data_IF_261941291875
#
_entry.id   IF_261941291875
#
_cell.length_a   1.000
_cell.length_b   1.000
_cell.length_c   1.000
_cell.angle_alpha   90.00
_cell.angle_beta   90.00
_cell.angle_gamma   90.00
#
_symmetry.space_group_name_H-M   'P 1'
#
loop_
_entity.id
_entity.type
_entity.pdbx_description
1 polymer ?
#
# COMPACT_ATOMS: atom_id res chain seq x y z
N UNK A 1 -80.61 -9.05 10.87
CA UNK A 1 -81.57 -9.57 9.50
C UNK A 1 -80.83 -9.16 8.33
N UNK A 2 -80.00 -10.95 7.79
CA UNK A 2 -80.60 -12.00 8.13
C UNK A 2 -80.14 -12.90 6.88
N UNK A 3 -78.60 -13.32 6.86
CA UNK A 3 -78.35 -14.72 6.45
C UNK A 3 -78.63 -15.29 5.31
N UNK A 4 -77.38 -15.93 4.01
CA UNK A 4 -77.36 -17.40 4.58
C UNK A 4 -75.96 -17.70 3.10
N UNK A 5 -74.97 -18.20 3.75
CA UNK A 5 -74.84 -19.66 3.51
C UNK A 5 -74.33 -20.28 2.14
N UNK A 6 -72.81 -20.44 2.34
CA UNK A 6 -71.98 -21.93 2.23
C UNK A 6 -72.43 -22.61 0.73
N UNK A 7 -71.47 -23.11 0.44
CA UNK A 7 -69.96 -23.63 0.49
C UNK A 7 -69.87 -24.80 -1.05
N UNK A 8 -68.47 -25.10 -0.87
CA UNK A 8 -67.73 -26.45 -1.61
C UNK A 8 -68.22 -26.99 -2.66
N UNK A 9 -67.75 -27.33 -3.52
CA UNK A 9 -66.99 -28.62 -4.26
C UNK A 9 -65.78 -28.31 -5.15
N UNK A 10 -64.52 -29.03 -5.14
CA UNK A 10 -64.35 -30.18 -4.94
C UNK A 10 -64.93 -30.96 -6.10
N UNK A 11 -63.87 -31.70 -7.24
CA UNK A 11 -62.25 -32.12 -7.13
C UNK A 11 -62.24 -32.98 -8.24
N UNK A 12 -61.02 -32.73 -8.93
CA UNK A 12 -60.28 -34.69 -9.77
C UNK A 12 -58.96 -34.63 -8.80
N UNK A 13 -58.35 -34.93 -8.09
CA UNK A 13 -58.14 -36.31 -7.83
C UNK A 13 -57.51 -37.29 -8.99
N UNK A 14 -56.56 -37.46 -8.64
CA UNK A 14 -55.94 -38.39 -8.47
C UNK A 14 -54.46 -38.82 -8.73
N UNK A 15 -53.34 -39.45 -8.15
CA UNK A 15 -53.21 -40.25 -6.70
C UNK A 15 -51.66 -39.99 -6.55
N UNK A 16 -50.91 -40.14 -5.67
CA UNK A 16 -50.34 -40.62 -4.50
C UNK A 16 -48.53 -41.25 -5.16
N UNK A 17 -47.38 -41.05 -4.19
CA UNK A 17 -47.32 -41.51 -2.84
C UNK A 17 -46.41 -40.12 -1.87
N UNK A 18 -46.57 -39.55 -0.58
CA UNK A 18 -46.10 -38.96 0.35
C UNK A 18 -44.20 -39.17 -0.02
N UNK A 19 -43.83 -37.76 0.52
CA UNK A 19 -43.72 -37.54 2.12
C UNK A 19 -43.01 -35.69 1.92
N UNK A 20 -43.22 -34.96 3.15
CA UNK A 20 -41.90 -34.10 3.88
C UNK A 20 -42.43 -32.89 3.13
N UNK A 21 -42.85 -31.81 3.86
CA UNK A 21 -42.57 -30.46 4.15
C UNK A 21 -43.20 -29.62 4.62
N UNK A 22 -43.71 -29.43 5.59
CA UNK A 22 -45.01 -28.27 6.42
C UNK A 22 -43.50 -27.62 7.30
N UNK A 23 -42.64 -27.12 6.94
CA UNK A 23 -41.85 -26.33 7.08
C UNK A 23 -41.33 -24.68 6.75
N UNK A 24 -42.42 -24.37 5.19
CA UNK A 24 -41.23 -23.36 4.55
C UNK A 24 -42.62 -22.32 5.06
N UNK A 25 -43.26 -22.08 5.28
CA UNK A 25 -44.46 -21.23 5.39
C UNK A 25 -44.11 -20.44 6.66
N UNK A 26 -43.99 -21.46 7.84
CA UNK A 26 -43.90 -20.63 9.09
C UNK A 26 -42.11 -19.63 9.07
N UNK A 27 -41.38 -20.29 8.33
CA UNK A 27 -40.31 -19.45 8.20
C UNK A 27 -40.63 -18.08 7.48
N UNK A 28 -41.21 -17.59 6.69
CA UNK A 28 -41.74 -16.51 5.53
C UNK A 28 -42.07 -15.09 6.30
N UNK A 29 -43.23 -15.74 7.92
CA UNK A 29 -43.85 -14.80 8.60
C UNK A 29 -42.79 -14.71 9.66
N UNK A 30 -41.73 -15.27 9.98
CA UNK A 30 -41.00 -14.68 11.29
C UNK A 30 -39.50 -14.26 10.90
N UNK A 31 -39.45 -14.13 9.68
CA UNK A 31 -38.48 -13.50 8.81
C UNK A 31 -38.71 -11.81 8.67
N UNK A 32 -40.19 -11.86 8.37
CA UNK A 32 -40.66 -10.05 8.27
C UNK A 32 -40.89 -9.47 9.57
N UNK A 33 -40.78 -10.40 10.47
CA UNK A 33 -41.05 -10.05 12.22
C UNK A 33 -39.40 -9.26 12.67
N UNK A 34 -38.39 -9.49 12.16
CA UNK A 34 -37.56 -9.30 12.74
C UNK A 34 -36.45 -7.75 12.31
N UNK A 35 -37.65 -7.40 10.84
CA UNK A 35 -37.10 -5.71 10.64
C UNK A 35 -37.31 -4.98 11.36
N UNK A 36 -38.01 -4.70 12.44
CA UNK A 36 -38.62 -3.72 13.01
C UNK A 36 -38.14 -3.83 14.70
N UNK A 37 -37.21 -4.47 15.08
CA UNK A 37 -36.46 -4.17 16.00
C UNK A 37 -35.33 -3.48 16.12
N UNK A 38 -34.92 -2.15 17.03
CA UNK A 38 -33.62 -1.61 16.77
C UNK A 38 -32.44 -2.24 16.99
N UNK A 39 -31.89 -2.66 16.15
CA UNK A 39 -30.15 -3.61 16.56
C UNK A 39 -29.72 -2.73 17.26
N UNK A 40 -29.82 -3.26 18.94
CA UNK A 40 -28.62 -3.15 19.54
C UNK A 40 -27.20 -3.82 19.73
N UNK A 41 -26.16 -2.96 19.38
CA UNK A 41 -25.14 -3.84 18.95
C UNK A 41 -24.83 -3.67 20.78
N UNK A 42 -24.87 -4.64 21.72
CA UNK A 42 -23.63 -4.88 22.68
C UNK A 42 -22.61 -5.31 22.29
N UNK A 43 -21.60 -4.12 22.75
CA UNK A 43 -20.48 -4.18 22.37
C UNK A 43 -19.70 -4.52 23.80
N UNK A 44 -18.51 -5.20 23.64
CA UNK A 44 -17.42 -6.12 24.51
C UNK A 44 -16.85 -5.28 25.59
N UNK A 45 -16.87 -5.31 26.59
CA UNK A 45 -16.10 -4.65 27.62
C UNK A 45 -14.93 -3.91 27.72
N UNK A 46 -14.94 -3.16 28.59
CA UNK A 46 -14.10 -2.13 27.75
C UNK A 46 -12.48 -1.92 28.64
N UNK A 47 -12.44 -3.24 29.72
CA UNK A 47 -11.63 -3.19 30.59
C UNK A 47 -10.10 -3.81 29.82
N UNK A 48 -10.25 -4.61 28.63
CA UNK A 48 -9.11 -4.80 28.51
C UNK A 48 -8.76 -3.77 26.82
N UNK A 49 -9.56 -3.17 26.55
CA UNK A 49 -8.57 -1.88 25.87
C UNK A 49 -7.69 -1.40 26.51
N UNK A 50 -8.36 -0.88 27.55
CA UNK A 50 -7.49 0.39 28.06
C UNK A 50 -6.42 0.08 28.90
N UNK A 51 -5.78 -1.51 29.01
CA UNK A 51 -4.24 -1.96 29.13
C UNK A 51 -3.50 -2.32 27.88
N UNK A 52 -3.62 -2.03 27.12
CA UNK A 52 -3.24 -1.89 25.51
C UNK A 52 -3.25 -0.43 25.08
N UNK A 53 -3.92 0.92 25.37
CA UNK A 53 -4.22 1.98 25.33
C UNK A 53 -3.19 2.88 26.31
N UNK A 54 -2.87 2.26 26.99
CA UNK A 54 -1.20 3.21 27.82
C UNK A 54 -0.07 3.11 26.89
N UNK A 55 0.17 1.75 26.62
CA UNK A 55 1.29 1.78 26.00
C UNK A 55 1.66 2.16 24.47
N UNK A 56 0.45 2.78 23.66
CA UNK A 56 0.36 3.11 22.24
C UNK A 56 0.43 4.70 22.05
N UNK A 57 0.14 5.54 23.41
CA UNK A 57 0.22 6.70 23.25
C UNK A 57 0.90 7.29 23.17
N UNK A 58 2.65 7.05 23.06
CA UNK A 58 3.84 7.67 22.44
C UNK A 58 4.82 6.96 21.50
N UNK A 59 4.38 6.06 20.90
CA UNK A 59 4.71 6.09 19.95
C UNK A 59 4.34 6.84 18.49
N UNK A 60 5.66 7.41 17.81
CA UNK A 60 5.39 8.02 16.14
C UNK A 60 4.45 7.33 15.55
N UNK A 61 2.99 7.71 15.34
CA UNK A 61 2.45 7.74 14.54
C UNK A 61 2.75 7.82 12.55
N UNK A 62 2.62 6.75 12.39
CA UNK A 62 2.96 6.82 10.52
C UNK A 62 1.67 7.86 10.01
N UNK A 63 2.18 8.53 8.84
CA UNK A 63 0.92 9.28 8.27
C UNK A 63 0.16 8.32 7.36
N UNK A 64 -0.96 7.76 7.87
CA UNK A 64 -1.60 6.21 6.93
C UNK A 64 -2.48 7.04 5.55
N UNK A 65 -2.87 6.70 4.72
CA UNK A 65 -3.43 7.08 3.41
C UNK A 65 -4.05 5.75 3.34
N UNK A 66 -5.41 6.03 2.60
CA UNK A 66 -6.29 5.15 2.23
C UNK A 66 -6.81 5.66 0.71
N UNK A 67 -7.21 4.70 -0.07
CA UNK A 67 -8.25 4.79 -1.16
C UNK A 67 -9.15 3.59 -1.35
N UNK A 68 -10.87 3.82 -1.22
CA UNK A 68 -11.93 3.30 -1.00
C UNK A 68 -12.76 3.34 -1.82
N UNK A 69 -13.00 2.45 -2.97
CA UNK A 69 -14.53 2.38 -3.50
C UNK A 69 -15.35 1.89 -2.72
N UNK A 70 -16.53 3.00 -2.52
CA UNK A 70 -17.45 2.30 -1.53
C UNK A 70 -18.85 2.09 -2.25
N UNK A 71 -18.78 1.69 -3.75
CA UNK A 71 -19.83 0.90 -4.48
C UNK A 71 -21.28 2.06 -4.00
N UNK A 72 -21.41 3.06 -5.08
CA UNK A 72 -22.40 3.63 -5.19
C UNK A 72 -22.85 4.59 -4.04
N UNK A 73 -21.89 4.93 -3.81
CA UNK A 73 -22.18 5.65 -2.02
C UNK A 73 -22.77 7.25 -2.35
N UNK A 74 -23.86 7.35 -1.60
CA UNK A 74 -24.91 8.19 -1.59
C UNK A 74 -26.01 8.29 -0.92
N UNK A 75 -26.94 9.07 -0.91
CA UNK A 75 -28.18 9.40 0.19
C UNK A 75 -28.73 7.73 0.47
N UNK A 76 -28.68 6.98 -0.07
CA UNK A 76 -29.62 5.75 0.05
C UNK A 76 -28.78 4.58 1.01
N UNK A 77 -27.47 5.03 0.57
CA UNK A 77 -25.55 4.18 1.47
C UNK A 77 -26.01 5.12 2.67
N UNK A 78 -26.09 6.22 3.09
CA UNK A 78 -25.92 7.19 3.97
C UNK A 78 -27.36 7.06 4.90
N UNK A 79 -28.32 6.46 4.69
CA UNK A 79 -29.42 6.29 5.12
C UNK A 79 -29.80 5.14 5.79
N UNK A 80 -29.26 3.50 5.56
CA UNK A 80 -28.98 2.34 5.73
C UNK A 80 -28.34 2.65 6.68
N UNK A 81 -28.91 1.51 8.08
CA UNK A 81 -28.73 1.31 9.17
C UNK A 81 -27.49 0.65 9.89
N UNK A 82 -26.35 0.93 10.29
CA UNK A 82 -25.05 0.60 10.88
C UNK A 82 -23.94 1.08 9.53
N UNK A 83 -24.48 1.30 8.10
CA UNK A 83 -23.31 1.61 7.35
C UNK A 83 -22.63 3.25 7.70
N UNK A 84 -23.32 4.19 7.84
CA UNK A 84 -22.61 5.66 8.19
C UNK A 84 -22.06 5.01 9.72
N UNK A 85 -22.21 4.56 10.54
CA UNK A 85 -20.95 3.76 11.73
C UNK A 85 -19.74 2.98 11.59
N UNK A 86 -20.23 2.39 10.30
CA UNK A 86 -18.80 1.62 10.10
C UNK A 86 -18.05 2.34 9.17
N UNK A 87 -18.40 2.89 8.33
CA UNK A 87 -17.86 4.19 7.61
C UNK A 87 -16.90 5.08 8.01
N UNK A 88 -17.50 5.73 9.49
CA UNK A 88 -16.74 6.35 10.64
C UNK A 88 -15.34 5.39 10.94
N UNK A 89 -15.97 4.35 11.06
CA UNK A 89 -15.06 3.34 11.77
C UNK A 89 -14.05 3.37 11.14
N UNK A 90 -13.82 2.95 9.76
CA UNK A 90 -13.08 3.09 8.48
C UNK A 90 -12.51 4.10 8.64
N UNK A 91 -13.27 5.23 8.46
CA UNK A 91 -12.50 6.26 7.95
C UNK A 91 -11.49 7.12 8.76
N UNK A 92 -11.90 6.68 10.34
CA UNK A 92 -11.01 7.25 11.37
C UNK A 92 -9.36 6.68 11.72
N UNK A 93 -9.45 5.60 10.96
CA UNK A 93 -7.82 5.05 10.85
C UNK A 93 -7.23 5.70 10.12
N UNK A 94 -7.38 6.44 9.23
CA UNK A 94 -6.60 7.03 8.12
C UNK A 94 -6.70 8.61 8.15
N UNK A 95 -4.94 9.39 8.40
CA UNK A 95 -4.72 10.28 8.15
C UNK A 95 -5.24 11.13 7.09
N UNK A 96 -5.01 10.62 5.76
CA UNK A 96 -6.30 10.64 4.26
C UNK A 96 -6.77 9.80 4.22
N UNK A 97 -7.88 9.46 3.25
CA UNK A 97 -8.85 8.69 2.45
C UNK A 97 -9.16 8.98 1.06
N UNK A 98 -9.18 8.57 0.14
CA UNK A 98 -10.17 8.58 -0.98
C UNK A 98 -11.60 8.19 -1.07
N UNK A 99 -12.67 8.78 -0.93
CA UNK A 99 -13.14 7.71 -1.14
C UNK A 99 -13.92 7.83 -3.02
N UNK A 100 -14.77 6.75 -3.43
CA UNK A 100 -14.74 6.89 -4.72
C UNK A 100 -16.36 6.39 -4.88
N UNK A 101 -16.94 5.98 -6.26
CA UNK A 101 -17.99 5.96 -6.68
C UNK A 101 -19.30 6.88 -5.92
N UNK A 102 -18.89 8.13 -5.80
CA UNK A 102 -20.18 9.46 -4.84
C UNK A 102 -21.02 9.52 -6.37
N UNK A 103 -21.72 8.96 -5.95
CA UNK A 103 -23.26 9.37 -7.00
C UNK A 103 -24.32 9.87 -6.05
N UNK A 104 -23.89 11.11 -5.63
CA UNK A 104 -25.33 12.05 -4.67
C UNK A 104 -24.76 13.37 -5.77
N UNK A 105 -25.71 13.84 -6.87
CA UNK A 105 -25.71 14.80 -6.73
C UNK A 105 -26.03 15.90 -6.31
N UNK A 106 -26.79 15.77 -4.80
CA UNK A 106 -27.25 16.69 -3.83
C UNK A 106 -25.65 17.24 -3.17
N UNK A 107 -24.92 16.25 -3.61
CA UNK A 107 -23.19 16.59 -2.34
C UNK A 107 -23.57 16.43 -0.83
N UNK A 108 -24.68 15.68 -0.67
CA UNK A 108 -25.43 15.97 0.63
C UNK A 108 -24.92 14.93 1.62
N UNK A 109 -24.54 13.23 0.82
CA UNK A 109 -24.02 12.56 1.64
C UNK A 109 -22.81 12.68 2.16
N UNK A 110 -21.89 12.63 1.63
CA UNK A 110 -20.43 12.80 1.60
C UNK A 110 -20.18 13.94 3.11
N UNK A 111 -20.75 15.13 2.67
CA UNK A 111 -21.07 16.17 3.93
C UNK A 111 -21.23 15.90 5.43
N UNK A 112 -22.67 14.56 5.27
CA UNK A 112 -23.61 14.11 6.14
C UNK A 112 -22.24 13.24 6.43
N UNK A 113 -21.25 12.17 6.18
CA UNK A 113 -20.28 11.74 6.48
C UNK A 113 -19.23 12.22 7.10
N UNK A 114 -18.57 13.63 6.70
CA UNK A 114 -17.88 14.82 7.44
C UNK A 114 -18.16 14.95 8.37
N UNK A 115 -19.39 15.11 8.49
CA UNK A 115 -19.81 15.64 9.89
C UNK A 115 -19.96 14.16 11.37
N UNK A 116 -20.65 13.07 10.25
CA UNK A 116 -20.61 11.78 11.03
C UNK A 116 -19.22 11.49 11.97
N UNK A 117 -17.92 11.43 11.02
CA UNK A 117 -17.00 11.81 11.66
C UNK A 117 -15.73 12.56 12.31
N UNK A 118 -16.37 13.84 12.40
CA UNK A 118 -15.44 15.31 12.62
C UNK A 118 -16.28 15.07 14.47
N UNK A 119 -17.88 14.09 14.55
CA UNK A 119 -18.47 14.15 16.03
C UNK A 119 -17.94 12.86 16.80
N UNK A 120 -17.30 12.25 16.22
CA UNK A 120 -16.90 11.20 16.62
C UNK A 120 -15.12 10.48 16.89
N UNK A 121 -14.75 11.71 16.03
CA UNK A 121 -12.86 11.48 15.77
C UNK A 121 -12.43 11.97 17.43
N UNK A 122 -11.45 11.27 17.63
CA UNK A 122 -10.57 11.76 18.99
C UNK A 122 -9.09 12.67 18.36
N UNK A 123 -8.80 12.46 17.14
CA UNK A 123 -7.66 12.45 17.44
C UNK A 123 -7.52 13.58 16.22
N UNK A 124 -8.52 14.83 15.72
CA UNK A 124 -8.41 15.92 15.37
C UNK A 124 -9.89 16.12 14.32
N UNK A 125 -9.91 17.19 13.49
CA UNK A 125 -11.09 17.61 12.84
C UNK A 125 -10.56 17.07 11.29
N UNK A 126 -11.46 16.42 10.34
CA UNK A 126 -11.26 16.58 9.31
C UNK A 126 -11.75 17.45 8.61
N UNK A 127 -11.26 17.87 7.22
CA UNK A 127 -11.69 17.97 6.34
C UNK A 127 -11.79 17.57 5.00
N UNK A 128 -12.59 17.89 3.79
CA UNK A 128 -12.63 17.42 2.58
C UNK A 128 -12.21 18.38 1.51
N UNK A 129 -11.94 18.13 0.52
CA UNK A 129 -11.75 18.09 -0.81
C UNK A 129 -12.37 17.00 -1.95
N UNK A 130 -13.61 18.31 -3.00
CA UNK A 130 -14.20 17.09 -4.08
C UNK A 130 -13.80 17.15 -5.03
N UNK A 131 -14.13 16.39 -5.91
CA UNK A 131 -13.90 16.80 -7.17
C UNK A 131 -15.11 17.17 -8.12
N UNK A 132 -15.31 17.94 -9.43
CA UNK A 132 -16.69 17.63 -9.90
C UNK A 132 -17.08 16.79 -10.52
N UNK A 133 -18.22 16.44 -10.85
CA UNK A 133 -19.07 15.23 -11.35
C UNK A 133 -18.07 14.67 -12.55
N UNK A 134 -17.81 13.28 -12.26
CA UNK A 134 -17.29 12.90 -13.61
C UNK A 134 -17.80 11.95 -14.42
N UNK A 135 -17.76 11.64 -15.87
CA UNK A 135 -18.41 10.72 -16.56
C UNK A 135 -18.98 11.14 -17.81
N UNK A 136 -18.71 10.24 -18.77
CA UNK A 136 -19.56 10.72 -19.93
C UNK A 136 -20.81 10.74 -19.87
N UNK A 137 -21.81 10.22 -19.31
CA UNK A 137 -23.02 9.82 -19.50
C UNK A 137 -23.65 10.52 -18.05
N UNK A 138 -24.97 10.31 -18.23
CA UNK A 138 -25.67 10.52 -16.93
C UNK A 138 -24.97 10.56 -15.28
N UNK A 139 -25.06 9.25 -15.77
CA UNK A 139 -24.34 8.62 -14.29
C UNK A 139 -23.22 8.84 -14.29
N UNK A 140 -23.34 9.89 -13.42
CA UNK A 140 -21.65 10.82 -13.25
C UNK A 140 -21.22 10.63 -11.74
N UNK A 141 -20.08 10.19 -11.08
CA UNK A 141 -19.50 10.17 -10.02
C UNK A 141 -18.82 10.89 -9.34
N UNK A 142 -18.12 11.27 -8.45
CA UNK A 142 -17.36 12.19 -7.60
C UNK A 142 -15.81 10.96 -7.12
N UNK A 143 -15.11 12.14 -6.70
CA UNK A 143 -13.60 11.83 -5.94
C UNK A 143 -13.61 12.56 -4.53
N UNK A 144 -13.93 12.29 -3.42
CA UNK A 144 -13.73 13.25 -2.72
C UNK A 144 -12.29 12.45 -1.21
N UNK A 145 -11.22 13.39 -1.21
CA UNK A 145 -10.27 13.15 -0.28
C UNK A 145 -10.32 13.71 1.20
N UNK A 146 -10.77 12.81 2.43
CA UNK A 146 -11.68 13.23 3.34
C UNK A 146 -9.91 13.10 4.42
N UNK A 147 -9.38 14.36 4.85
CA UNK A 147 -7.98 14.59 5.45
C UNK A 147 -8.33 15.16 6.52
N UNK A 148 -7.05 14.64 7.92
CA UNK A 148 -6.69 15.38 9.48
C UNK A 148 -6.32 16.70 8.67
N UNK A 149 -6.81 18.06 9.53
CA UNK A 149 -6.01 19.52 9.35
C UNK A 149 -5.35 19.64 10.17
N UNK A 150 -4.73 18.84 10.97
CA UNK A 150 -3.80 19.35 12.13
C UNK A 150 -2.62 18.15 11.44
N UNK A 151 -2.38 17.70 11.04
CA UNK A 151 -1.33 17.05 9.54
C UNK A 151 -1.22 17.24 8.30
N UNK A 152 -2.35 17.47 7.30
CA UNK A 152 -2.10 18.11 5.83
C UNK A 152 -3.14 19.10 5.87
N UNK A 153 -2.38 19.98 4.76
CA UNK A 153 -3.66 20.78 4.27
C UNK A 153 -3.68 21.10 2.38
N UNK A 154 -4.49 20.90 2.08
CA UNK A 154 -4.32 21.28 0.42
C UNK A 154 -4.13 22.56 0.26
N UNK A 155 -2.93 22.31 -1.01
CA UNK A 155 -2.19 23.43 -1.36
C UNK A 155 -2.70 24.07 -2.51
N UNK A 156 -3.51 23.01 -3.49
CA UNK A 156 -3.86 23.51 -4.57
C UNK A 156 -4.64 21.99 -5.32
N UNK A 157 -5.60 21.89 -5.93
CA UNK A 157 -6.39 20.88 -6.54
C UNK A 157 -7.00 21.42 -7.85
N UNK A 158 -6.85 20.09 -8.91
CA UNK A 158 -7.39 20.68 -9.97
C UNK A 158 -7.75 19.05 -10.80
N UNK A 159 -8.79 18.70 -11.52
CA UNK A 159 -9.00 17.93 -12.33
C UNK A 159 -8.55 17.77 -13.71
N UNK A 160 -7.86 16.49 -13.78
CA UNK A 160 -7.14 16.54 -15.51
C UNK A 160 -8.06 16.65 -16.56
N UNK A 161 -6.91 17.20 -17.86
CA UNK A 161 -7.90 17.30 -19.09
C UNK A 161 -7.28 17.06 -19.68
N UNK A 162 -7.91 16.01 -20.87
CA UNK A 162 -6.99 15.58 -21.83
C UNK A 162 -8.30 15.48 -23.59
N UNK A 163 -9.45 16.58 -22.87
CA UNK A 163 -9.65 17.21 -24.17
C UNK A 163 -11.22 17.29 -24.08
N UNK A 164 -11.87 17.85 -24.60
CA UNK A 164 -13.37 17.92 -24.66
C UNK A 164 -14.67 16.41 -24.72
N UNK A 165 -14.62 16.82 -23.79
CA UNK A 165 -15.93 15.23 -23.38
C UNK A 165 -17.14 15.24 -24.20
N UNK A 166 -17.55 16.33 -25.36
CA UNK A 166 -18.51 16.24 -25.74
C UNK A 166 -18.08 15.27 -27.68
N UNK A 167 -16.63 15.65 -27.77
CA UNK A 167 -16.34 14.56 -28.70
C UNK A 167 -15.86 13.53 -28.38
N UNK A 168 -15.88 12.90 -27.68
CA UNK A 168 -15.99 11.11 -27.48
C UNK A 168 -14.21 11.12 -27.56
N UNK A 169 -13.63 12.39 -27.59
CA UNK A 169 -11.88 12.22 -27.82
C UNK A 169 -11.03 11.99 -26.38
N UNK A 170 -11.76 12.23 -25.29
CA UNK A 170 -11.09 12.05 -23.95
C UNK A 170 -10.65 10.56 -23.93
N UNK A 171 -9.65 10.41 -23.10
CA UNK A 171 -9.03 8.73 -22.78
C UNK A 171 -9.96 8.52 -21.05
N UNK A 172 -10.17 8.91 -20.69
CA UNK A 172 -10.62 8.59 -19.27
C UNK A 172 -12.19 8.73 -19.17
N UNK A 173 -12.90 7.69 -19.05
CA UNK A 173 -14.19 8.01 -18.40
C UNK A 173 -14.51 8.66 -17.20
N UNK A 174 -13.57 8.95 -16.02
CA UNK A 174 -13.30 9.46 -15.07
C UNK A 174 -12.20 10.18 -14.87
N UNK A 175 -12.12 11.73 -14.96
CA UNK A 175 -10.82 12.43 -15.44
C UNK A 175 -10.20 12.37 -13.62
N UNK A 176 -9.09 12.04 -13.61
CA UNK A 176 -8.33 12.28 -12.23
C UNK A 176 -7.95 13.49 -11.68
N UNK A 177 -8.28 13.18 -10.57
CA UNK A 177 -8.37 14.18 -9.90
C UNK A 177 -7.19 14.89 -8.79
N UNK A 178 -6.44 15.49 -8.85
CA UNK A 178 -5.36 15.95 -8.58
C UNK A 178 -5.16 16.82 -7.58
N UNK A 179 -4.82 16.51 -6.05
CA UNK A 179 -4.91 16.77 -5.00
C UNK A 179 -3.58 17.11 -4.75
N UNK A 180 -2.50 18.65 -4.52
CA UNK A 180 -1.13 19.01 -4.10
C UNK A 180 -1.58 18.96 -2.14
N UNK A 181 -1.28 17.79 -1.58
CA UNK A 181 -0.83 18.33 -0.35
C UNK A 181 -0.12 18.96 0.45
N UNK A 182 0.14 19.72 1.59
CA UNK A 182 1.64 19.79 2.62
C UNK A 182 1.04 18.86 3.60
N UNK A 183 2.18 18.21 3.87
CA UNK A 183 2.43 17.40 5.44
C UNK A 183 3.02 18.55 6.67
N UNK A 184 2.57 18.29 7.58
CA UNK A 184 3.24 19.63 8.27
C UNK A 184 4.36 17.96 9.53
N UNK A 185 3.77 16.63 8.97
CA UNK A 185 4.14 15.58 10.02
C UNK A 185 5.23 14.45 9.05
N UNK A 186 5.89 14.64 7.64
CA UNK A 186 6.50 14.04 7.21
C UNK A 186 7.76 14.58 6.86
N UNK A 187 8.60 13.79 6.33
CA UNK A 187 9.70 14.56 5.44
C UNK A 187 9.66 14.81 3.81
N UNK A 188 8.74 14.40 3.51
CA UNK A 188 8.14 14.52 1.91
C UNK A 188 6.38 15.86 2.49
N UNK A 189 7.53 17.06 2.63
CA UNK A 189 6.17 18.11 2.92
C UNK A 189 5.18 18.48 2.10
N UNK A 190 6.20 18.22 0.82
CA UNK A 190 5.13 18.78 -0.50
C UNK A 190 4.73 16.96 -0.93
N UNK A 191 3.38 16.66 -1.39
CA UNK A 191 3.54 15.66 -1.77
C UNK A 191 2.30 15.42 -3.16
N UNK A 192 1.92 14.59 -3.79
CA UNK A 192 0.35 14.80 -4.83
C UNK A 192 0.08 13.50 -4.93
N UNK A 193 -1.59 13.49 -4.55
CA UNK A 193 -2.50 12.51 -4.85
C UNK A 193 -3.52 12.54 -6.04
N UNK A 194 -3.35 11.38 -6.73
CA UNK A 194 -4.06 11.55 -7.85
C UNK A 194 -5.02 10.75 -8.01
N UNK A 195 -6.50 10.70 -7.85
CA UNK A 195 -7.59 9.94 -7.49
C UNK A 195 -8.08 9.52 -8.73
N UNK A 196 -8.40 8.26 -9.07
CA UNK A 196 -8.41 7.35 -10.44
C UNK A 196 -9.72 6.24 -9.93
N UNK A 197 -10.40 6.00 -10.62
CA UNK A 197 -11.30 5.02 -10.77
C UNK A 197 -11.79 4.89 -12.04
N UNK A 198 -10.83 3.59 -12.44
CA UNK A 198 -10.83 3.56 -14.25
C UNK A 198 -11.71 3.11 -14.70
N UNK A 199 -12.65 3.02 -15.65
CA UNK A 199 -13.38 1.87 -16.47
C UNK A 199 -13.10 0.61 -16.89
N UNK A 200 -13.41 0.26 -16.34
CA UNK A 200 -13.23 -1.94 -16.49
C UNK A 200 -12.96 -2.16 -18.16
N UNK A 201 -13.61 -2.13 -18.82
CA UNK A 201 -13.84 -1.92 -20.08
C UNK A 201 -12.20 -1.52 -20.61
N UNK A 202 -11.92 -0.30 -20.40
CA UNK A 202 -10.99 0.62 -20.75
C UNK A 202 -9.81 0.72 -19.66
N UNK A 203 -9.77 0.02 -18.76
CA UNK A 203 -8.63 0.05 -17.61
C UNK A 203 -7.19 -0.12 -17.65
N UNK A 204 -6.73 -0.49 -19.13
CA UNK A 204 -5.29 -0.91 -19.77
C UNK A 204 -5.07 0.55 -20.34
N UNK A 205 -5.95 1.08 -20.83
CA UNK A 205 -5.80 2.35 -21.43
C UNK A 205 -5.95 3.52 -20.94
N UNK A 206 -6.74 3.51 -20.00
CA UNK A 206 -6.65 4.53 -18.70
C UNK A 206 -5.64 4.50 -17.78
N UNK A 207 -4.95 3.68 -17.25
CA UNK A 207 -3.82 3.33 -16.58
C UNK A 207 -2.82 3.62 -17.28
N UNK A 208 -2.82 3.65 -18.49
CA UNK A 208 -1.38 3.32 -19.70
C UNK A 208 -0.85 5.54 -19.87
N UNK A 209 -2.23 5.62 -19.75
CA UNK A 209 -2.29 7.47 -20.30
C UNK A 209 -1.73 7.98 -18.71
N UNK A 210 -2.19 7.37 -17.40
CA UNK A 210 -1.82 8.25 -16.23
C UNK A 210 0.03 8.17 -15.74
N UNK A 211 0.44 7.92 -17.06
CA UNK A 211 2.00 8.01 -17.30
C UNK A 211 2.14 9.93 -17.59
N UNK A 212 1.69 10.28 -18.97
CA UNK A 212 1.32 11.12 -19.13
C UNK A 212 0.34 12.62 -17.94
N UNK A 213 -0.21 12.07 -17.36
CA UNK A 213 -1.08 13.12 -16.42
C UNK A 213 -0.08 13.22 -14.99
N UNK A 214 1.20 12.02 -14.85
CA UNK A 214 2.13 12.68 -14.04
C UNK A 214 3.31 13.16 -14.86
N UNK A 215 3.27 13.24 -15.61
CA UNK A 215 4.08 14.72 -16.61
C UNK A 215 2.90 15.63 -16.11
N UNK A 216 2.18 16.02 -16.37
CA UNK A 216 0.92 17.13 -16.69
C UNK A 216 1.40 18.08 -14.81
N UNK A 217 1.30 16.75 -14.01
CA UNK A 217 1.41 16.75 -12.38
C UNK A 217 2.79 17.61 -12.27
N UNK A 218 3.71 17.62 -12.85
CA UNK A 218 6.00 18.08 -12.76
C UNK A 218 5.48 18.56 -13.56
N UNK A 219 4.44 19.19 -14.51
CA UNK A 219 4.89 20.30 -15.27
C UNK A 219 4.31 21.60 -14.62
N UNK A 220 3.38 21.55 -14.63
CA UNK A 220 1.81 22.19 -13.27
C UNK A 220 2.31 22.80 -12.18
N UNK A 221 2.77 21.50 -10.94
CA UNK A 221 3.15 22.07 -10.01
C UNK A 221 4.61 22.10 -9.32
N UNK A 222 5.37 21.76 -10.26
CA UNK A 222 6.86 21.30 -9.99
C UNK A 222 7.28 20.02 -8.70
N UNK A 223 6.13 18.95 -8.64
CA UNK A 223 6.27 17.94 -7.64
C UNK A 223 6.16 16.92 -8.48
N UNK A 224 7.35 15.80 -8.04
CA UNK A 224 7.80 14.93 -8.32
C UNK A 224 7.30 13.65 -7.40
N UNK A 225 6.69 13.74 -5.94
CA UNK A 225 6.62 12.98 -5.14
C UNK A 225 4.71 12.66 -5.38
N UNK A 226 4.64 11.90 -5.89
CA UNK A 226 3.28 11.64 -6.38
C UNK A 226 2.39 10.28 -6.17
N UNK A 227 1.67 9.81 -5.59
CA UNK A 227 1.07 8.41 -5.57
C UNK A 227 -0.41 8.77 -6.42
N UNK A 228 -0.55 8.13 -6.91
CA UNK A 228 -1.63 7.41 -7.94
C UNK A 228 -2.37 6.43 -6.99
N UNK A 229 -3.83 6.38 -7.22
CA UNK A 229 -4.30 5.94 -6.16
C UNK A 229 -5.84 5.70 -6.49
N UNK A 230 -6.13 4.41 -6.10
CA UNK A 230 -7.82 3.91 -6.49
C UNK A 230 -8.34 2.70 -6.74
N UNK A 231 -9.49 2.53 -7.33
CA UNK A 231 -9.98 1.12 -8.02
C UNK A 231 -9.60 1.57 -9.94
N UNK A 232 -8.20 0.81 -9.93
CA UNK A 232 -7.98 1.30 -10.87
C UNK A 232 -8.46 0.20 -12.13
N UNK A 233 -9.04 -0.79 -11.47
CA UNK A 233 -9.10 -2.65 -12.52
C UNK A 233 -8.71 -3.05 -12.68
N UNK A 234 -7.00 -3.31 -11.82
CA UNK A 234 -5.42 -3.54 -12.40
C UNK A 234 -5.36 -5.07 -12.27
N UNK A 235 -6.51 -5.69 -12.56
CA UNK A 235 -6.39 -7.26 -12.76
C UNK A 235 -7.49 -8.11 -13.35
N UNK A 236 -7.30 -9.32 -13.16
CA UNK A 236 -7.81 -10.43 -13.65
C UNK A 236 -8.60 -10.34 -15.07
N UNK A 237 -9.73 -10.25 -15.34
CA UNK A 237 -10.28 -10.04 -17.20
C UNK A 237 -10.07 -8.23 -17.44
N UNK A 238 -9.63 -7.86 -16.95
CA UNK A 238 -9.44 -6.52 -17.40
C UNK A 238 -7.83 -5.94 -17.53
N UNK A 239 -7.26 -6.38 -17.00
CA UNK A 239 -5.92 -6.29 -17.52
C UNK A 239 -5.02 -7.67 -17.13
N UNK A 240 -4.59 -8.54 -18.77
CA UNK A 240 -3.72 -9.27 -18.97
C UNK A 240 -2.71 -9.45 -18.85
N UNK A 241 -1.25 -10.26 -18.53
CA UNK A 241 -0.14 -10.30 -18.56
C UNK A 241 0.24 -9.99 -19.93
N UNK A 242 -0.16 -9.67 -21.19
CA UNK A 242 -0.06 -9.20 -22.41
C UNK A 242 -0.20 -7.68 -22.24
N UNK A 243 -1.51 -7.12 -21.56
CA UNK A 243 -1.76 -5.64 -21.35
C UNK A 243 -0.76 -4.98 -20.40
N UNK A 244 0.05 -5.99 -19.48
CA UNK A 244 0.60 -5.14 -18.74
C UNK A 244 2.17 -5.44 -19.37
N UNK A 245 2.42 -6.25 -19.74
CA UNK A 245 3.84 -6.06 -20.83
C UNK A 245 4.45 -4.72 -21.89
N UNK A 246 2.81 -4.00 -22.00
CA UNK A 246 2.94 -2.89 -23.08
C UNK A 246 2.35 -1.85 -22.22
N UNK A 247 2.10 -1.95 -21.52
CA UNK A 247 1.22 -0.55 -20.53
C UNK A 247 2.66 0.40 -19.76
N UNK A 248 2.46 1.24 -20.50
CA UNK A 248 3.57 2.43 -19.91
C UNK A 248 3.81 2.70 -18.54
N UNK A 249 3.17 2.80 -17.91
CA UNK A 249 3.19 3.33 -16.11
C UNK A 249 3.25 1.49 -15.78
N UNK A 250 3.07 0.10 -15.93
CA UNK A 250 3.20 -0.80 -15.62
C UNK A 250 5.22 -0.67 -15.55
N UNK A 251 5.13 -0.63 -17.07
CA UNK A 251 7.26 -0.88 -17.34
C UNK A 251 7.90 0.40 -17.05
N UNK A 252 7.40 1.79 -16.59
CA UNK A 252 8.39 2.99 -16.39
C UNK A 252 8.79 2.99 -15.23
N UNK A 253 9.75 2.71 -15.25
CA UNK A 253 10.60 2.73 -13.83
C UNK A 253 10.69 3.88 -12.85
N UNK A 254 10.41 4.98 -13.42
CA UNK A 254 9.56 6.10 -12.26
C UNK A 254 8.57 5.62 -11.52
N UNK A 255 7.92 4.18 -11.57
CA UNK A 255 6.67 3.94 -11.28
C UNK A 255 6.86 3.00 -10.25
N UNK A 256 6.43 2.68 -8.79
CA UNK A 256 5.84 1.52 -8.34
C UNK A 256 5.10 1.00 -7.59
N UNK A 257 4.64 0.05 -7.96
CA UNK A 257 3.29 -0.24 -7.85
C UNK A 257 3.60 -0.77 -6.19
N UNK A 258 2.67 -1.09 -5.36
CA UNK A 258 2.88 -1.26 -3.65
C UNK A 258 2.13 -1.92 -3.51
N UNK A 259 0.47 -2.07 -4.24
CA UNK A 259 -0.16 -3.45 -3.88
C UNK A 259 0.33 -4.64 -5.01
N UNK A 260 0.63 -5.83 -4.56
CA UNK A 260 1.47 -6.98 -5.78
C UNK A 260 -0.80 -7.25 -6.04
N UNK A 261 0.06 -7.68 -7.13
CA UNK A 261 -1.47 -8.51 -7.81
C UNK A 261 -1.59 -9.85 -7.14
N UNK A 262 -1.08 -10.85 -5.68
CA UNK A 262 -1.41 -11.59 -4.97
C UNK A 262 -2.29 -10.64 -3.86
N UNK A 263 -2.60 -9.36 -3.86
CA UNK A 263 -3.02 -8.98 -2.81
C UNK A 263 -4.70 -8.82 -3.82
N UNK A 264 -6.17 -9.75 -3.00
CA UNK A 264 -7.77 -9.48 -3.09
C UNK A 264 -8.08 -8.11 -2.65
N UNK A 265 -8.39 -7.63 -2.98
CA UNK A 265 -9.13 -6.29 -3.48
C UNK A 265 -10.23 -6.27 -3.07
N UNK A 266 -11.36 -7.33 -3.68
CA UNK A 266 -12.56 -7.10 -3.26
C UNK A 266 -13.31 -8.08 -2.58
N UNK A 267 -14.69 -7.66 -1.91
CA UNK A 267 -15.60 -7.93 -0.98
C UNK A 267 -15.82 -9.00 -1.59
N UNK A 268 -16.68 -9.52 -2.98
CA UNK A 268 -17.32 -10.55 -2.68
C UNK A 268 -16.97 -11.19 -4.76
N UNK A 269 -16.46 -11.85 -4.74
CA UNK A 269 -16.44 -12.78 -5.98
C UNK A 269 -15.21 -12.29 -7.08
N UNK A 270 -13.96 -12.55 -6.83
CA UNK A 270 -12.92 -12.29 -7.59
C UNK A 270 -11.62 -12.57 -6.12
N UNK A 271 -10.50 -12.87 -6.84
CA UNK A 271 -9.45 -12.67 -5.73
C UNK A 271 -8.39 -12.11 -6.91
N UNK A 272 -8.76 -11.02 -7.04
CA UNK A 272 -8.41 -9.66 -7.64
C UNK A 272 -7.84 -8.27 -7.22
N UNK A 273 -6.54 -8.08 -7.50
CA UNK A 273 -6.12 -6.59 -6.86
C UNK A 273 -6.18 -5.35 -7.82
N UNK A 274 -7.74 -4.68 -7.66
CA UNK A 274 -8.26 -4.18 -8.74
C UNK A 274 -7.79 -2.02 -7.82
N UNK A 275 -7.67 -2.30 -6.87
CA UNK A 275 -7.16 -1.31 -6.45
C UNK A 275 -5.94 -1.54 -5.73
N UNK A 276 -5.14 0.27 -6.06
CA UNK A 276 -3.79 0.08 -6.14
C UNK A 276 -3.10 1.21 -5.73
N UNK A 277 -1.93 1.27 -5.44
CA UNK A 277 -1.22 2.71 -4.91
C UNK A 277 0.27 2.28 -5.69
N UNK A 278 0.37 3.52 -7.04
CA UNK A 278 1.61 3.78 -7.88
C UNK A 278 2.35 4.72 -7.49
N UNK A 279 3.74 4.74 -7.07
CA UNK A 279 4.30 6.07 -6.25
C UNK A 279 5.68 6.11 -7.56
N UNK A 280 6.04 7.79 -7.17
CA UNK A 280 7.10 7.99 -8.09
C UNK A 280 7.39 9.08 -7.66
N UNK A 281 8.88 9.56 -7.42
CA UNK A 281 9.70 10.34 -6.83
C UNK A 281 10.56 9.64 -5.80
N UNK A 282 11.86 10.09 -5.56
CA UNK A 282 13.01 9.81 -5.03
C UNK A 282 12.59 10.01 -3.41
N UNK A 283 12.05 10.92 -3.19
CA UNK A 283 11.67 11.77 -1.42
C UNK A 283 10.29 10.93 -1.17
N UNK A 284 9.18 10.18 -1.75
CA UNK A 284 8.16 9.78 -1.53
C UNK A 284 8.64 8.36 -1.57
N UNK A 285 9.34 7.55 -2.15
CA UNK A 285 10.25 6.58 -2.93
C UNK A 285 11.09 6.00 -1.09
N UNK A 286 11.46 6.75 -0.66
CA UNK A 286 12.33 6.83 0.73
C UNK A 286 11.24 6.92 1.97
N UNK A 287 10.16 7.56 1.73
CA UNK A 287 9.19 7.86 2.80
C UNK A 287 8.14 6.76 2.58
N UNK A 288 8.31 5.93 1.94
CA UNK A 288 7.07 5.05 1.82
C UNK A 288 7.52 3.77 2.69
N UNK A 289 6.37 3.26 3.66
CA UNK A 289 7.14 1.84 4.19
C UNK A 289 6.48 0.67 3.02
N UNK A 290 7.07 0.28 2.29
CA UNK A 290 6.51 -0.98 1.13
C UNK A 290 5.41 -1.69 1.76
N UNK A 291 5.90 -2.53 2.50
CA UNK A 291 5.26 -3.55 3.22
C UNK A 291 4.18 -2.68 3.98
N UNK A 292 3.39 -2.05 4.68
CA UNK A 292 2.63 -1.47 4.91
C UNK A 292 1.08 -1.07 3.84
N UNK A 293 1.62 -1.21 2.45
CA UNK A 293 0.47 -1.57 1.48
C UNK A 293 0.00 -2.70 1.30
N UNK A 294 -1.52 -2.61 2.03
CA UNK A 294 -2.13 -3.82 2.08
C UNK A 294 -3.66 -3.84 2.22
N UNK A 295 -4.73 -4.58 2.09
CA UNK A 295 -6.31 -4.69 1.56
C UNK A 295 -6.69 -4.75 3.22
N UNK A 296 -7.65 -3.46 3.63
CA UNK A 296 -7.59 -3.74 4.66
C UNK A 296 -9.41 -4.18 4.69
N UNK A 297 -8.96 -5.77 5.30
CA UNK A 297 -10.49 -6.56 5.44
C UNK A 297 -11.16 -6.12 6.81
N UNK A 298 -11.94 -5.11 6.66
CA UNK A 298 -12.40 -4.47 7.93
C UNK A 298 -13.68 -5.11 8.18
N UNK A 299 -14.41 -6.17 7.47
CA UNK A 299 -15.40 -7.26 7.99
C UNK A 299 -14.14 -8.30 8.74
N UNK A 300 -13.35 -8.45 8.96
CA UNK A 300 -12.32 -9.55 10.01
C UNK A 300 -12.03 -8.18 11.04
N UNK A 301 -11.46 -7.15 10.96
CA UNK A 301 -10.65 -6.63 12.02
C UNK A 301 -12.24 -5.46 12.65
N UNK A 302 -13.34 -5.07 12.54
CA UNK A 302 -14.03 -5.14 13.48
C UNK A 302 -15.37 -5.90 13.09
N UNK A 303 -15.27 -6.87 13.29
CA UNK A 303 -16.39 -8.71 13.20
C UNK A 303 -17.45 -8.12 12.28
N UNK A 304 -17.71 -8.00 11.58
CA UNK A 304 -19.03 -7.47 10.60
C UNK A 304 -19.15 -8.71 10.01
N UNK A 305 -20.19 -9.30 9.82
CA UNK A 305 -21.10 -10.34 8.87
C UNK A 305 -20.66 -10.20 7.41
N UNK A 306 -20.16 -10.94 6.52
CA UNK A 306 -20.58 -10.42 5.52
C UNK A 306 -21.48 -9.82 4.55
N UNK A 307 -23.09 -9.89 4.86
CA UNK A 307 -23.90 -9.52 4.21
C UNK A 307 -23.98 -8.16 4.41
N UNK A 308 -23.52 -7.85 5.86
CA UNK A 308 -23.20 -6.08 6.31
C UNK A 308 -21.48 -5.48 5.38
N UNK A 309 -20.95 -6.38 5.27
CA UNK A 309 -19.89 -5.79 4.81
C UNK A 309 -19.91 -5.78 2.90
N UNK A 310 -20.99 -6.74 2.39
CA UNK A 310 -20.95 -6.32 0.69
C UNK A 310 -22.34 -5.15 0.93
N UNK A 311 -23.06 -4.54 1.77
CA UNK A 311 -23.56 -3.82 1.80
C UNK A 311 -22.84 -2.35 2.03
N UNK A 312 -21.86 -2.27 2.44
CA UNK A 312 -20.85 -1.30 2.71
C UNK A 312 -20.09 -0.79 1.25
N UNK A 313 -19.43 -2.01 0.64
CA UNK A 313 -18.83 -2.15 -0.72
C UNK A 313 -18.74 -3.17 -1.31
N UNK A 314 -18.43 -3.76 -2.19
CA UNK A 314 -17.70 -4.85 -2.80
C UNK A 314 -16.21 -4.76 -3.23
N UNK A 315 -15.78 -3.77 -2.73
CA UNK A 315 -14.30 -3.66 -2.80
C UNK A 315 -14.12 -3.36 -0.97
N UNK A 316 -12.27 -3.55 -0.93
CA UNK A 316 -12.07 -3.30 0.43
C UNK A 316 -11.37 -2.10 0.37
N UNK A 317 -11.00 -1.43 1.27
CA UNK A 317 -10.34 -0.06 1.11
C UNK A 317 -8.76 -0.40 0.47
N UNK A 318 -7.61 -0.35 0.40
CA UNK A 318 -6.35 -0.35 0.28
C UNK A 318 -5.85 0.60 1.29
N UNK A 319 -4.98 0.49 1.69
CA UNK A 319 -3.97 1.18 2.82
C UNK A 319 -2.41 1.53 2.65
N UNK A 320 -1.89 2.08 3.08
CA UNK A 320 0.07 2.23 3.35
C UNK A 320 0.08 3.37 3.87
N UNK A 321 1.11 3.50 4.43
CA UNK A 321 2.18 4.59 5.77
C UNK A 321 2.89 5.34 4.87
N UNK A 322 3.72 6.54 5.30
CA UNK A 322 4.30 6.90 5.00
C UNK A 322 5.04 7.73 6.33
N UNK A 323 6.33 7.31 6.65
CA UNK A 323 7.08 7.70 7.71
C UNK A 323 7.14 9.52 8.26
N UNK A 324 6.85 9.65 9.31
CA UNK A 324 6.66 10.89 10.19
C UNK A 324 8.03 11.35 10.44
N UNK A 325 8.40 12.32 10.60
CA UNK A 325 10.17 13.18 10.85
C UNK A 325 10.39 12.69 12.08
N UNK A 326 9.56 12.43 13.42
CA UNK A 326 9.33 11.94 14.46
C UNK A 326 9.80 10.70 14.44
N UNK A 327 9.29 9.62 14.09
CA UNK A 327 9.98 8.11 13.10
C UNK A 327 11.24 8.45 12.69
N UNK A 328 11.58 9.22 11.41
CA UNK A 328 12.47 8.83 10.44
C UNK A 328 13.37 9.50 11.81
N UNK A 329 13.64 10.54 13.01
CA UNK A 329 14.48 11.20 14.10
C UNK A 329 14.71 9.87 14.59
N UNK A 330 13.24 9.45 15.38
CA UNK A 330 13.91 8.07 16.20
C UNK A 330 14.49 7.49 15.71
N UNK A 331 14.37 6.29 14.29
CA UNK A 331 14.82 5.60 13.92
C UNK A 331 16.46 5.48 13.20
N UNK A 332 16.58 6.96 13.17
CA UNK A 332 17.92 7.71 13.29
C UNK A 332 18.91 7.39 14.36
N UNK A 333 17.99 7.96 15.43
CA UNK A 333 18.91 7.96 17.01
C UNK A 333 18.66 6.34 16.96
N UNK A 334 18.13 5.27 16.68
CA UNK A 334 17.96 4.14 16.96
C UNK A 334 19.43 3.16 16.18
N UNK A 335 19.73 4.10 14.63
CA UNK A 335 20.37 3.35 13.75
C UNK A 335 22.03 3.79 14.18
N UNK A 336 22.29 2.39 15.17
CA UNK A 336 23.97 1.66 15.12
C UNK A 336 23.97 1.65 13.54
N UNK A 337 25.19 1.31 13.32
CA UNK A 337 25.21 1.27 12.10
C UNK A 337 25.43 -0.24 12.09
N UNK A 338 24.70 -0.68 10.98
CA UNK A 338 24.59 -2.68 11.41
C UNK A 338 25.37 -3.29 10.75
N UNK A 339 26.49 -3.82 11.06
CA UNK A 339 27.30 -4.56 10.19
C UNK A 339 27.36 -6.15 9.64
N UNK A 340 26.22 -6.37 8.96
CA UNK A 340 26.31 -8.35 8.85
C UNK A 340 27.58 -8.39 7.91
N UNK A 341 28.18 -9.35 8.93
CA UNK A 341 29.67 -10.17 8.35
C UNK A 341 29.12 -11.76 7.78
N UNK A 342 29.38 -12.35 6.35
CA UNK A 342 29.12 -13.37 5.72
C UNK A 342 30.38 -14.22 5.54
N UNK A 343 30.54 -15.20 6.59
CA UNK A 343 31.74 -15.73 6.79
C UNK A 343 31.23 -17.38 6.40
N UNK A 344 32.71 -17.78 5.53
CA UNK A 344 32.30 -19.10 5.02
C UNK A 344 33.94 -19.73 5.48
N UNK A 345 34.07 -21.26 5.43
CA UNK A 345 35.51 -21.86 5.41
C UNK A 345 36.29 -21.10 4.86
N UNK A 346 37.49 -20.60 5.26
CA UNK A 346 38.76 -20.04 4.34
C UNK A 346 38.97 -21.16 2.52
N UNK A 347 38.89 -21.14 1.97
CA UNK A 347 40.05 -21.79 0.87
C UNK A 347 40.50 -22.32 1.33
N UNK A 348 41.00 -23.46 0.95
CA UNK A 348 42.05 -23.78 1.14
C UNK A 348 43.57 -23.94 0.65
N UNK A 349 43.19 -22.88 -0.70
CA UNK A 349 44.34 -22.48 -1.07
C UNK A 349 44.70 -21.01 -0.92
N UNK A 350 43.68 -20.28 0.14
CA UNK A 350 44.29 -18.74 0.79
C UNK A 350 45.26 -18.84 1.15
N UNK A 351 46.18 -17.92 0.81
CA UNK A 351 47.29 -17.28 1.80
C UNK A 351 47.52 -15.54 1.61
N UNK A 352 47.95 -15.25 2.49
CA UNK A 352 48.75 -13.71 2.50
C UNK A 352 49.32 -12.98 1.67
N UNK A 353 49.80 -13.92 -0.01
CA UNK A 353 50.38 -13.42 -0.81
C UNK A 353 49.42 -13.19 -1.45
N UNK A 354 47.93 -13.78 -1.56
CA UNK A 354 46.91 -14.01 -2.79
C UNK A 354 46.17 -12.64 -2.53
N UNK A 355 46.12 -12.44 -0.95
CA UNK A 355 45.29 -11.40 -0.82
C UNK A 355 46.04 -9.53 -1.38
N UNK A 356 47.52 -9.72 -0.56
CA UNK A 356 48.04 -8.61 -1.34
C UNK A 356 48.51 -8.39 -2.66
N UNK A 357 48.55 -9.32 -3.46
CA UNK A 357 48.49 -9.42 -5.01
C UNK A 357 46.75 -8.63 -5.24
N UNK A 358 45.57 -8.46 -4.76
CA UNK A 358 44.56 -8.44 -4.79
C UNK A 358 44.53 -6.80 -4.75
N UNK A 359 45.30 -6.23 -4.39
CA UNK A 359 45.23 -5.02 -3.82
C UNK A 359 45.18 -3.38 -4.72
N UNK A 360 46.19 -3.59 -6.20
CA UNK A 360 45.76 -3.20 -7.06
C UNK A 360 44.54 -3.08 -7.96
N UNK A 361 44.50 -4.50 -8.07
CA UNK A 361 42.67 -4.76 -8.77
C UNK A 361 41.72 -3.56 -8.09
N UNK A 362 41.48 -4.23 -7.07
CA UNK A 362 40.29 -3.37 -6.17
C UNK A 362 40.75 -1.66 -5.90
N UNK A 363 41.64 -1.33 -5.69
CA UNK A 363 41.96 0.20 -6.09
C UNK A 363 41.74 0.75 -7.30
N UNK A 364 41.97 0.04 -8.31
CA UNK A 364 41.66 0.15 -9.61
C UNK A 364 39.90 0.55 -9.97
N UNK A 365 39.32 -0.92 -8.98
CA UNK A 365 37.87 -0.62 -8.96
C UNK A 365 37.32 0.09 -7.73
N UNK A 366 38.27 1.15 -7.38
CA UNK A 366 37.19 2.29 -6.43
C UNK A 366 37.00 1.63 -5.07
N UNK A 367 37.81 0.31 -4.81
CA UNK A 367 37.63 0.04 -3.41
C UNK A 367 39.23 0.85 -2.78
N UNK A 368 38.54 1.30 -1.47
CA UNK A 368 40.04 2.26 -0.28
C UNK A 368 40.66 0.72 0.55
N UNK A 369 41.75 1.29 0.77
CA UNK A 369 42.13 -0.08 1.27
C UNK A 369 42.85 0.25 2.55
N UNK A 370 42.24 -0.04 3.77
CA UNK A 370 42.82 -0.18 5.51
C UNK A 370 43.80 -1.41 5.71
N UNK A 371 44.36 -0.63 5.99
CA UNK A 371 45.49 -1.90 6.72
C UNK A 371 45.79 -1.63 8.21
N UNK A 372 45.69 -2.74 8.97
CA UNK A 372 46.37 -2.69 10.50
C UNK A 372 47.32 -3.35 10.49
N UNK A 373 48.01 -3.50 11.27
CA UNK A 373 49.71 -3.79 11.79
C UNK A 373 49.35 -4.37 13.05
N UNK A 374 50.51 -5.74 13.34
CA UNK A 374 50.62 -6.16 14.34
C UNK A 374 51.78 -5.31 15.49
N UNK A 375 52.39 -5.94 16.50
CA UNK A 375 53.23 -5.38 17.08
C UNK A 375 54.66 -5.30 16.34
N UNK A 376 54.66 -6.23 15.59
CA UNK A 376 55.69 -7.02 14.64
C UNK A 376 56.33 -6.17 13.31
N UNK A 377 54.88 -5.10 13.44
CA UNK A 377 54.92 -4.20 11.65
C UNK A 377 54.17 -4.87 10.59
N UNK A 378 53.88 -6.38 10.67
CA UNK A 378 53.41 -6.86 9.85
C UNK A 378 51.68 -6.87 9.64
N UNK A 379 51.36 -6.65 8.40
CA UNK A 379 50.51 -6.52 8.03
C UNK A 379 49.24 -7.65 9.10
N UNK A 380 48.46 -7.54 9.70
CA UNK A 380 47.64 -8.53 10.36
C UNK A 380 45.88 -8.55 10.01
N UNK A 381 45.56 -7.07 8.97
CA UNK A 381 44.09 -7.07 8.48
C UNK A 381 44.17 -6.02 7.23
N UNK A 382 43.56 -6.65 6.14
CA UNK A 382 43.18 -6.12 5.22
C UNK A 382 41.92 -5.46 4.98
N UNK A 383 41.11 -4.47 5.25
CA UNK A 383 39.93 -4.14 4.86
C UNK A 383 39.82 -3.05 3.56
N UNK A 384 39.00 -3.63 2.14
CA UNK A 384 38.67 -3.20 0.80
C UNK A 384 37.70 -2.85 1.13
N UNK A 385 37.42 -1.49 0.95
CA UNK A 385 35.72 -1.14 0.79
C UNK A 385 34.83 0.01 0.14
N UNK A 386 34.20 -0.23 -0.17
CA UNK A 386 33.69 0.96 -1.31
C UNK A 386 32.08 1.24 -0.31
N UNK A 387 32.12 2.66 -0.35
CA UNK A 387 30.76 3.28 0.10
C UNK A 387 29.41 3.18 -0.93
N UNK A 388 28.47 3.06 -0.71
CA UNK A 388 27.17 3.08 -1.44
C UNK A 388 26.37 3.61 -0.66
N UNK A 389 25.48 4.52 -1.76
CA UNK A 389 23.85 5.75 -1.32
C UNK A 389 22.50 5.07 -2.05
N UNK A 390 22.91 3.52 -2.85
CA UNK A 390 21.65 2.98 -3.08
C UNK A 390 21.84 1.23 -2.76
N UNK A 391 20.91 0.42 -2.96
CA UNK A 391 21.17 -0.92 -2.98
C UNK A 391 22.03 -1.75 -4.87
N UNK A 392 21.31 -0.43 -5.50
CA UNK A 392 22.24 -0.98 -6.99
C UNK A 392 24.12 -0.90 -7.02
N UNK A 393 24.37 0.34 -6.11
CA UNK A 393 25.58 0.43 -5.78
C UNK A 393 26.05 -0.54 -5.01
N UNK A 394 25.67 -0.87 -3.97
CA UNK A 394 26.17 -1.82 -3.45
C UNK A 394 25.82 -3.18 -3.68
N UNK A 395 25.04 -3.82 -4.45
CA UNK A 395 25.37 -4.89 -5.78
C UNK A 395 25.94 -4.69 -6.69
N UNK A 396 26.91 -3.23 -7.11
CA UNK A 396 27.61 -3.43 -7.94
C UNK A 396 29.16 -3.72 -7.78
N UNK A 397 28.95 -3.17 -6.23
CA UNK A 397 30.55 -3.44 -5.08
C UNK A 397 30.45 -4.85 -5.20
N UNK A 398 29.78 -5.66 -4.88
CA UNK A 398 29.57 -7.37 -4.61
C UNK A 398 29.50 -7.91 -6.03
N UNK A 399 29.07 -7.81 -6.44
CA UNK A 399 29.30 -8.39 -8.28
C UNK A 399 30.76 -7.66 -8.55
N UNK A 400 31.67 -6.83 -7.80
CA UNK A 400 32.92 -6.58 -8.68
C UNK A 400 33.98 -7.57 -7.86
N UNK A 401 33.55 -7.65 -6.55
CA UNK A 401 34.29 -8.79 -5.62
C UNK A 401 34.09 -10.36 -6.10
N UNK A 402 33.06 -10.75 -6.71
CA UNK A 402 32.96 -11.82 -7.31
C UNK A 402 33.55 -12.13 -8.27
N UNK A 403 33.87 -10.93 -9.47
CA UNK A 403 34.45 -11.24 -10.55
C UNK A 403 35.53 -11.57 -10.49
N UNK A 404 36.40 -10.76 -9.39
CA UNK A 404 37.66 -10.27 -8.84
C UNK A 404 38.53 -10.85 -7.92
N UNK A 405 37.52 -11.52 -7.22
CA UNK A 405 37.97 -12.12 -5.54
C UNK A 405 37.40 -13.82 -5.19
N UNK A 406 36.37 -14.56 -6.23
CA UNK A 406 36.38 -15.66 -6.35
C UNK A 406 37.03 -16.82 -6.48
N UNK A 407 36.89 -18.23 -5.63
CA UNK A 407 38.07 -19.27 -6.24
C UNK A 407 39.23 -18.46 -6.27
N UNK A 408 40.05 -17.86 -5.38
CA UNK A 408 41.46 -17.13 -4.50
C UNK A 408 40.91 -16.84 -3.42
N UNK A 409 39.81 -15.88 -3.42
CA UNK A 409 39.92 -14.92 -1.61
C UNK A 409 38.55 -15.30 -0.67
N UNK A 410 37.46 -15.40 -1.60
CA UNK A 410 36.00 -15.86 -0.79
C UNK A 410 35.35 -16.63 -2.11
N UNK A 411 33.95 -17.37 -1.44
CA UNK A 411 33.91 -18.34 -1.99
C UNK A 411 31.93 -17.44 -2.87
N UNK A 412 31.73 -17.94 -3.85
CA UNK A 412 30.71 -17.78 -4.13
C UNK A 412 29.48 -17.45 -3.68
N UNK A 413 28.97 -18.58 -2.45
CA UNK A 413 28.09 -18.44 -1.44
C UNK A 413 28.12 -17.70 -0.93
N UNK A 414 29.65 -16.82 -0.11
CA UNK A 414 29.15 -15.12 0.34
C UNK A 414 28.70 -14.48 -0.50
N UNK A 415 29.18 -14.37 -1.82
CA UNK A 415 28.37 -13.18 -2.72
C UNK A 415 27.02 -13.53 -2.80
N UNK A 416 26.76 -14.46 -3.07
CA UNK A 416 25.18 -15.17 -3.10
C UNK A 416 24.46 -14.87 -1.98
N UNK A 417 24.38 -14.97 -0.48
CA UNK A 417 24.30 -14.41 0.71
C UNK A 417 24.37 -13.16 0.96
N UNK A 418 24.61 -12.43 0.13
CA UNK A 418 24.67 -10.93 0.34
C UNK A 418 23.95 -10.16 -0.78
N UNK A 419 24.06 -10.91 -2.08
CA UNK A 419 23.35 -10.28 -2.47
C UNK A 419 21.76 -10.73 -2.79
N UNK A 420 21.41 -11.93 -1.78
CA UNK A 420 19.87 -12.17 -0.46
C UNK A 420 19.99 -11.02 0.04
N UNK A 421 21.06 -11.04 1.13
CA UNK A 421 20.58 -9.77 1.85
C UNK A 421 19.73 -8.80 1.44
N UNK A 422 20.55 -8.35 0.21
CA UNK A 422 20.28 -7.11 -0.50
C UNK A 422 19.21 -6.71 -1.58
N UNK A 423 18.32 -8.21 -1.60
CA UNK A 423 17.56 -8.59 -2.45
C UNK A 423 16.17 -9.10 -1.54
N UNK A 424 16.46 -9.53 -1.07
CA UNK A 424 15.62 -10.43 -0.26
C UNK A 424 14.90 -9.67 0.42
N UNK A 425 13.22 -10.63 0.66
CA UNK A 425 11.58 -9.91 0.98
C UNK A 425 12.02 -9.22 2.33
N UNK A 426 13.04 -9.76 3.18
CA UNK A 426 13.12 -8.90 4.85
C UNK A 426 13.63 -7.46 4.67
N UNK A 427 14.64 -7.62 3.13
CA UNK A 427 14.49 -5.51 3.07
C UNK A 427 13.52 -4.83 3.07
N UNK A 428 12.47 -5.50 2.33
CA UNK A 428 10.95 -4.68 1.82
C UNK A 428 10.57 -4.84 3.69
N UNK A 429 10.70 -5.52 4.55
CA UNK A 429 10.13 -5.17 5.38
C UNK A 429 10.98 -4.78 6.98
N UNK A 430 11.92 -4.48 6.41
CA UNK A 430 13.07 -3.80 7.62
C UNK A 430 13.61 -2.25 6.51
N UNK A 431 12.76 -1.94 5.39
CA UNK A 431 13.22 -0.78 5.17
C UNK A 431 13.26 0.41 6.07
N UNK A 432 12.66 0.37 7.08
CA UNK A 432 12.86 1.42 7.96
C UNK A 432 13.84 1.17 9.20
N UNK A 433 14.33 -0.02 8.79
CA UNK A 433 15.85 -0.17 10.18
C UNK A 433 16.76 0.11 9.36
N UNK A 434 16.81 0.03 7.95
CA UNK A 434 18.57 0.29 7.25
C UNK A 434 18.12 1.50 6.14
N UNK A 435 19.31 2.44 6.68
CA UNK A 435 19.42 3.73 5.66
C UNK A 435 20.27 2.72 4.30
N UNK A 436 19.15 3.17 3.37
CA UNK A 436 19.96 2.72 1.70
C UNK A 436 21.29 3.07 1.67
N UNK A 437 21.91 3.79 2.41
CA UNK A 437 23.81 4.05 2.50
C UNK A 437 24.02 3.38 3.22
N UNK A 438 25.39 2.75 2.91
CA UNK A 438 26.45 2.18 3.52
C UNK A 438 27.59 1.52 3.13
N UNK A 439 28.54 0.21 3.69
CA UNK A 439 29.61 -0.01 2.87
C UNK A 439 29.80 -1.40 2.69
N UNK A 440 30.12 -1.56 1.61
CA UNK A 440 30.29 -2.88 1.42
C UNK A 440 31.92 -3.21 1.57
N UNK A 441 32.55 -4.38 2.11
CA UNK A 441 34.04 -4.27 2.53
C UNK A 441 34.39 -5.66 2.29
N UNK A 442 35.67 -6.09 1.78
CA UNK A 442 35.99 -7.37 1.97
C UNK A 442 37.17 -7.15 2.95
N UNK A 443 36.42 -8.03 4.26
CA UNK A 443 37.61 -7.76 5.10
C UNK A 443 38.21 -9.11 4.97
N UNK A 444 39.42 -9.17 5.45
CA UNK A 444 41.03 -10.15 5.30
C UNK A 444 41.37 -10.41 6.62
N UNK A 445 41.92 -11.25 7.21
CA UNK A 445 42.73 -11.18 8.46
C UNK A 445 43.70 -12.50 7.80
N UNK A 446 44.73 -12.02 8.41
CA UNK A 446 46.17 -12.53 7.70
C UNK A 446 46.78 -13.44 8.95
N UNK A 447 46.28 -13.68 10.33
CA UNK A 447 46.55 -14.44 11.25
C UNK A 447 45.61 -15.29 12.41
N UNK A 448 46.03 -15.74 12.90
CA UNK A 448 47.05 -17.05 12.66
C UNK A 448 46.92 -17.79 11.15
N UNK A 449 45.74 -17.86 10.40
CA UNK A 449 45.57 -18.35 9.29
C UNK A 449 45.02 -17.61 8.49
N UNK A 450 44.89 -16.92 6.98
CA UNK A 450 44.15 -16.48 6.24
C UNK A 450 43.19 -16.78 6.44
N UNK A 451 42.15 -15.58 6.54
CA UNK A 451 40.74 -15.63 6.39
C UNK A 451 40.36 -14.74 5.69
N UNK A 452 38.89 -14.60 5.06
CA UNK A 452 38.42 -13.25 4.25
C UNK A 452 36.63 -13.74 4.51
N UNK A 453 36.03 -12.27 4.54
CA UNK A 453 34.79 -12.19 4.39
C UNK A 453 34.36 -10.92 3.88
N UNK A 454 33.24 -11.31 3.39
CA UNK A 454 32.21 -10.26 3.24
C UNK A 454 31.63 -9.19 4.16
N UNK A 455 31.33 -7.93 4.39
CA UNK A 455 30.69 -7.66 5.64
C UNK A 455 30.02 -6.55 4.64
N UNK A 456 28.81 -6.15 5.28
CA UNK A 456 27.96 -5.06 4.52
C UNK A 456 27.08 -4.34 6.19
N UNK A 457 28.06 -3.09 5.94
CA UNK A 457 27.62 -2.14 7.10
C UNK A 457 26.28 -0.81 6.52
N UNK A 458 25.30 -1.18 7.01
CA UNK A 458 24.30 -0.28 6.22
C UNK A 458 24.43 0.91 7.75
N UNK A 459 23.64 2.34 7.56
CA UNK A 459 24.56 3.47 8.27
C UNK A 459 23.29 3.86 8.66
#
# INVERSE_FOLDING_TARGET
MGFTILACFVATLSLVFCDQNFDKAGKTIQAARDIQQPFIVEFPDNHKQQKRRDDSQNQPNNLKIAAFNVQTFGKKKMETPGIPELLVKIVLRFDVILIQEIRDASGKAILKLLSLINKNSTKGIYDITISPRLGRSSSKEQYAFLFRKDVLSVKHSYTYDDGQEDLQSDTFEREPYIVHFYSSVTNVTDFVLVAIHTSPSKANQEIDELAVVYDDVIRKLGITDVIILGDLNAACSYMSDSKWKTNRLANDRRFHWLISDCVDTTVTGGLCAYDRFVVAGDAMLNAVIESSAESYKYDQELDVNQTMTALVSDHYPVEMQIVTKELATALSSISRSVEHSFRTKPSPTLTRHKIYRKKKTLEAAEFTVERTYNKNRAISRMIFRRDFVNIKEALGAVCILKEKTTDSIITVAQTQNVEFLLTGPWIQEKQLLYKKTGTVKLVCEMYPQPSCWISLLFN
#
